data_IF_885626237117
#
_entry.id   IF_885626237117
#
_cell.length_a   1.000
_cell.length_b   1.000
_cell.length_c   1.000
_cell.angle_alpha   90.00
_cell.angle_beta   90.00
_cell.angle_gamma   90.00
#
_symmetry.space_group_name_H-M   'P 1'
#
loop_
_entity.id
_entity.type
_entity.pdbx_description
1 polymer ?
#
# COMPACT_ATOMS: atom_id res chain seq x y z
N UNK A 1 4.93 -4.32 -10.70
CA UNK A 1 4.94 -3.13 -9.33
C UNK A 1 6.27 -2.09 -10.19
N UNK A 2 5.18 -1.13 -10.40
CA UNK A 2 5.64 0.14 -11.11
C UNK A 2 5.48 1.38 -9.95
N UNK A 3 6.06 2.83 -10.02
CA UNK A 3 5.77 4.07 -9.47
C UNK A 3 4.01 4.42 -9.99
N UNK A 4 3.31 4.36 -8.98
CA UNK A 4 1.74 4.82 -8.74
C UNK A 4 0.91 3.56 -8.95
N UNK A 5 1.66 2.15 -8.99
CA UNK A 5 1.06 0.73 -8.64
C UNK A 5 -0.22 1.31 -7.02
N UNK A 6 -0.89 0.51 -6.93
CA UNK A 6 -1.69 0.46 -5.51
C UNK A 6 -1.00 -1.00 -5.64
N UNK A 7 -0.76 -0.93 -3.77
CA UNK A 7 -0.25 -2.37 -3.53
C UNK A 7 -1.13 -2.25 -2.29
N UNK A 8 -1.03 -3.83 -1.55
CA UNK A 8 -1.38 -3.96 -0.40
C UNK A 8 0.36 -4.77 0.27
N UNK A 9 0.17 -3.91 1.40
CA UNK A 9 1.23 -4.11 2.51
C UNK A 9 0.87 -5.88 3.30
N UNK A 10 1.57 -6.62 2.74
CA UNK A 10 0.96 -8.01 3.32
C UNK A 10 1.89 -8.69 4.94
N UNK A 11 2.81 -8.02 4.79
CA UNK A 11 3.68 -8.51 5.86
C UNK A 11 4.65 -6.68 7.01
N UNK A 12 3.73 -6.15 7.65
CA UNK A 12 4.63 -5.59 8.31
C UNK A 12 3.84 -6.08 9.94
N UNK A 13 4.88 -6.47 10.74
CA UNK A 13 5.28 -7.13 12.32
C UNK A 13 4.21 -5.54 12.87
N UNK A 14 3.56 -4.67 12.31
CA UNK A 14 3.63 -3.21 12.96
C UNK A 14 2.03 -2.97 12.66
N UNK A 15 1.58 -3.77 11.58
CA UNK A 15 0.70 -3.42 11.13
C UNK A 15 -0.90 -4.57 11.64
N UNK A 16 -1.48 -3.94 12.28
CA UNK A 16 -2.74 -4.93 13.24
C UNK A 16 -3.96 -5.15 12.05
N UNK A 17 -3.74 -4.18 11.52
CA UNK A 17 -4.83 -4.14 9.96
C UNK A 17 -4.46 -3.85 8.20
N UNK A 18 -5.24 -4.83 7.58
CA UNK A 18 -4.35 -4.68 5.93
C UNK A 18 -4.79 -3.05 5.37
N UNK A 19 -3.37 -2.70 5.02
CA UNK A 19 -2.74 -1.63 4.98
C UNK A 19 -2.70 -1.52 3.04
N UNK A 20 -3.34 -0.78 2.57
CA UNK A 20 -3.03 0.04 1.31
C UNK A 20 -2.34 1.29 0.72
N UNK A 21 -1.29 1.38 0.22
CA UNK A 21 -0.73 2.25 -0.57
C UNK A 21 -0.59 2.51 -1.78
N UNK A 22 0.35 3.68 -2.24
CA UNK A 22 0.58 3.99 -3.43
C UNK A 22 2.34 3.50 -3.34
N UNK A 23 2.28 3.22 -4.37
CA UNK A 23 4.20 3.08 -4.65
C UNK A 23 4.55 4.56 -5.22
N UNK A 24 5.57 4.95 -4.52
CA UNK A 24 6.42 6.20 -5.05
C UNK A 24 7.80 6.51 -5.31
N UNK A 25 8.38 5.79 -5.24
CA UNK A 25 10.11 5.63 -5.18
C UNK A 25 10.19 4.10 -5.36
N UNK A 26 12.11 3.88 -5.50
CA UNK A 26 12.63 2.51 -5.28
C UNK A 26 13.79 3.17 -4.93
N UNK A 27 14.54 2.51 -3.66
CA UNK A 27 15.73 2.64 -3.47
C UNK A 27 16.54 1.13 -3.38
N UNK A 28 16.91 1.17 -4.64
CA UNK A 28 17.57 -0.38 -4.59
C UNK A 28 16.92 -1.69 -4.84
N UNK A 29 16.81 -2.25 -3.86
CA UNK A 29 15.76 -3.58 -3.80
C UNK A 29 14.92 -3.12 -2.54
N UNK A 30 14.30 -2.41 -1.58
CA UNK A 30 13.17 -1.41 -1.27
C UNK A 30 12.39 -0.75 -2.16
N UNK A 31 11.21 -0.73 -1.73
CA UNK A 31 9.67 -0.17 -2.50
C UNK A 31 9.43 1.30 -1.40
N UNK A 32 9.79 2.33 -1.60
CA UNK A 32 8.66 3.07 -0.84
C UNK A 32 7.36 3.23 -1.43
N UNK A 33 6.36 3.32 -0.26
CA UNK A 33 5.07 3.39 -0.73
C UNK A 33 4.36 4.48 0.28
N UNK A 34 3.34 5.03 0.00
CA UNK A 34 2.49 6.35 0.60
C UNK A 34 1.29 5.63 0.77
N UNK A 35 0.95 5.46 2.06
CA UNK A 35 -0.24 5.00 2.54
C UNK A 35 -1.05 5.64 2.41
N UNK A 36 -2.62 5.14 1.88
CA UNK A 36 -3.70 6.10 1.88
C UNK A 36 -4.54 6.22 2.88
N UNK A 37 -4.55 5.84 4.07
CA UNK A 37 -4.83 5.55 5.23
C UNK A 37 -4.43 7.30 6.27
N UNK A 38 -3.19 6.49 6.49
CA UNK A 38 -2.15 7.57 7.41
C UNK A 38 -1.36 8.40 6.97
N UNK A 39 -1.57 8.76 5.41
CA UNK A 39 -0.13 9.45 4.66
C UNK A 39 0.93 9.52 4.60
N UNK A 40 1.44 8.34 5.32
CA UNK A 40 2.59 7.85 6.06
C UNK A 40 3.85 7.38 4.88
N UNK A 41 4.88 7.40 4.96
CA UNK A 41 6.11 6.88 4.22
C UNK A 41 6.86 5.83 4.56
N UNK A 42 6.31 4.56 4.50
CA UNK A 42 7.23 3.08 4.65
C UNK A 42 7.72 2.57 3.56
N UNK A 43 9.42 1.70 3.71
CA UNK A 43 9.65 1.32 2.94
C UNK A 43 9.98 -0.01 3.28
N UNK A 44 9.63 -0.86 1.69
CA UNK A 44 9.40 -2.29 2.13
C UNK A 44 9.80 -2.91 1.06
N UNK A 45 10.57 -4.24 1.06
CA UNK A 45 10.98 -5.40 0.48
C UNK A 45 9.88 -5.42 -0.87
N UNK A 46 10.04 -5.77 -2.41
CA UNK A 46 9.09 -6.33 -3.02
C UNK A 46 8.32 -6.93 -2.38
N UNK A 47 8.96 -8.57 -1.73
CA UNK A 47 8.49 -9.89 -1.33
C UNK A 47 7.08 -9.49 0.10
N UNK A 48 7.29 -8.35 0.48
CA UNK A 48 6.20 -7.70 1.52
C UNK A 48 5.03 -6.62 0.49
N UNK A 49 4.75 -7.11 -0.64
CA UNK A 49 4.22 -6.07 -1.26
C UNK A 49 3.15 -7.16 -2.22
N UNK A 50 2.25 -6.68 -2.41
CA UNK A 50 1.10 -7.21 -3.68
C UNK A 50 0.31 -5.95 -4.34
N UNK A 51 0.46 -5.90 -5.67
CA UNK A 51 -0.10 -5.34 -6.63
C UNK A 51 -1.51 -5.17 -6.55
N UNK A 52 -2.68 -4.07 -6.44
CA UNK A 52 -4.11 -4.91 -6.53
C UNK A 52 -4.32 -3.67 -7.66
N UNK A 53 -5.40 -4.69 -8.40
CA UNK A 53 -6.47 -3.88 -9.07
C UNK A 53 -7.13 -2.65 -8.75
N UNK A 54 -7.52 -2.14 -9.43
CA UNK A 54 -8.19 -0.78 -8.95
C UNK A 54 -9.75 -1.05 -8.16
N UNK A 55 -10.26 -2.25 -8.84
CA UNK A 55 -11.12 -2.78 -7.99
C UNK A 55 -11.46 -3.42 -6.74
N UNK A 56 -9.80 -4.27 -6.23
CA UNK A 56 -9.77 -4.50 -5.00
C UNK A 56 -9.74 -3.45 -4.05
N UNK A 57 -8.42 -2.32 -4.74
CA UNK A 57 -8.52 -0.83 -3.60
C UNK A 57 -9.89 0.04 -3.36
N UNK A 58 -10.67 -0.26 -4.50
CA UNK A 58 -12.15 1.01 -4.28
C UNK A 58 -12.81 -0.03 -3.72
N UNK A 59 -12.83 -1.19 -3.44
CA UNK A 59 -13.79 -2.10 -2.27
C UNK A 59 -13.13 -1.99 -0.93
N UNK A 60 -11.76 -1.86 -0.61
CA UNK A 60 -11.19 -1.47 0.63
C UNK A 60 -11.42 0.09 0.67
N UNK A 61 -11.42 1.19 0.14
CA UNK A 61 -11.76 2.76 -0.03
C UNK A 61 -13.05 3.02 0.32
N UNK A 62 -13.72 2.16 0.25
CA UNK A 62 -15.27 2.34 0.01
C UNK A 62 -15.66 1.97 1.83
N UNK A 63 -14.76 0.82 2.38
CA UNK A 63 -15.05 0.35 3.61
C UNK A 63 -14.55 1.64 4.61
N UNK A 64 -13.05 2.54 4.51
CA UNK A 64 -12.22 3.08 5.26
C UNK A 64 -12.11 4.48 5.06
N UNK A 65 -12.23 4.63 4.01
CA UNK A 65 -11.77 6.24 3.05
C UNK A 65 -13.24 7.34 2.96
N UNK A 66 -14.58 6.20 2.30
CA UNK A 66 -15.59 7.44 2.20
C UNK A 66 -16.91 6.95 2.39
N UNK A 67 -16.43 6.29 3.86
CA UNK A 67 -17.66 5.82 4.91
C UNK A 67 -18.35 6.60 5.38
N UNK A 68 -18.38 7.84 5.48
CA UNK A 68 -18.06 8.82 6.49
C UNK A 68 -19.34 10.19 5.68
#
# INVERSE_FOLDING_TARGET
>A
MEINDKVLIRSSIYLDDEQYGTVIDFYGNLVQVHFDLSGEIGSYHRGELMVVDGREFDEWASQYVLGE
#
